data_IF_356664280711
#
_entry.id   IF_356664280711
#
_cell.length_a   1.000
_cell.length_b   1.000
_cell.length_c   1.000
_cell.angle_alpha   90.00
_cell.angle_beta   90.00
_cell.angle_gamma   90.00
#
_symmetry.space_group_name_H-M   'P 1'
#
loop_
_entity.id
_entity.type
_entity.pdbx_description
1 polymer ?
#
# COMPACT_ATOMS: atom_id res chain seq x y z
N UNK A 1 -16.47 9.51 6.97
CA UNK A 1 -16.30 8.92 5.73
C UNK A 1 -16.65 9.67 4.70
N UNK A 2 -17.60 10.77 5.15
CA UNK A 2 -17.51 11.37 3.90
C UNK A 2 -16.62 12.31 2.97
N UNK A 3 -15.92 12.92 3.64
CA UNK A 3 -14.32 13.32 3.10
C UNK A 3 -13.43 12.28 2.16
N UNK A 4 -13.09 11.05 2.45
CA UNK A 4 -12.68 9.87 2.34
C UNK A 4 -13.74 9.68 0.99
N UNK A 5 -14.50 9.53 0.75
CA UNK A 5 -15.32 9.42 0.28
C UNK A 5 -15.43 10.07 -1.42
N UNK A 6 -15.14 11.27 -1.42
CA UNK A 6 -14.88 12.44 -2.28
C UNK A 6 -12.99 12.01 -2.93
N UNK A 7 -12.36 12.05 -2.42
CA UNK A 7 -10.81 11.39 -2.71
C UNK A 7 -11.26 9.80 -3.44
N UNK A 8 -12.27 9.12 -3.18
CA UNK A 8 -12.04 7.90 -3.84
C UNK A 8 -13.20 7.70 -5.40
N UNK A 9 -13.92 9.06 -5.53
CA UNK A 9 -14.53 9.55 -6.49
C UNK A 9 -13.49 9.82 -7.72
N UNK A 10 -11.85 10.13 -7.33
CA UNK A 10 -11.40 10.16 -8.37
C UNK A 10 -10.41 9.42 -8.77
N UNK A 11 -9.68 8.83 -10.13
CA UNK A 11 -8.48 7.51 -10.29
C UNK A 11 -7.65 7.81 -9.58
N UNK A 12 -6.94 7.65 -8.58
CA UNK A 12 -5.33 7.90 -8.02
C UNK A 12 -4.34 8.30 -8.88
N UNK A 13 -4.32 7.48 -10.03
CA UNK A 13 -3.22 8.13 -10.70
C UNK A 13 -3.63 9.53 -11.10
N UNK A 14 -5.01 10.10 -11.38
CA UNK A 14 -4.97 11.40 -11.65
C UNK A 14 -4.93 12.17 -10.65
N UNK A 15 -4.89 11.80 -9.31
CA UNK A 15 -4.94 12.95 -8.28
C UNK A 15 -3.63 12.91 -8.11
N UNK A 16 -2.52 11.79 -8.58
CA UNK A 16 -1.16 11.83 -7.71
C UNK A 16 -0.89 12.50 -9.22
N UNK A 17 -0.82 12.72 -10.41
CA UNK A 17 -0.77 13.37 -12.23
C UNK A 17 -0.80 14.85 -11.11
N UNK A 18 -1.93 15.34 -11.13
CA UNK A 18 -2.21 16.93 -11.04
C UNK A 18 -1.32 17.18 -9.79
N UNK A 19 -1.54 16.98 -8.37
CA UNK A 19 -0.38 16.57 -7.32
C UNK A 19 1.37 17.33 -7.71
N UNK A 20 1.59 15.91 -8.46
CA UNK A 20 3.05 16.12 -8.96
C UNK A 20 3.47 17.27 -9.72
N UNK A 21 2.60 17.24 -10.64
CA UNK A 21 2.33 17.97 -11.63
C UNK A 21 2.39 20.02 -11.42
N UNK A 22 2.14 19.91 -10.32
CA UNK A 22 1.96 21.62 -9.38
C UNK A 22 2.59 21.87 -9.05
N UNK A 23 3.10 20.91 -7.83
CA UNK A 23 4.26 21.02 -7.02
C UNK A 23 5.79 20.70 -7.54
N UNK A 24 6.16 20.31 -8.24
CA UNK A 24 6.97 19.20 -8.56
C UNK A 24 7.23 18.12 -8.81
N UNK A 25 7.93 17.14 -9.78
CA UNK A 25 8.29 15.30 -9.20
C UNK A 25 9.36 15.55 -8.72
N UNK A 26 9.29 14.93 -7.29
CA UNK A 26 10.69 14.45 -6.66
C UNK A 26 10.00 12.92 -5.63
N UNK A 27 11.36 12.13 -5.99
CA UNK A 27 10.69 10.28 -5.57
C UNK A 27 10.12 10.89 -4.34
N UNK A 28 10.75 11.24 -2.93
CA UNK A 28 9.78 11.55 -1.56
C UNK A 28 8.26 12.26 -1.93
N UNK A 29 8.22 13.30 -2.59
CA UNK A 29 7.00 13.54 -3.03
C UNK A 29 5.71 12.79 -3.70
N UNK A 30 6.36 11.94 -4.39
CA UNK A 30 5.77 10.90 -5.30
C UNK A 30 5.49 9.72 -4.41
N UNK A 31 6.04 9.03 -3.27
CA UNK A 31 6.24 8.31 -2.44
C UNK A 31 4.58 8.95 -1.46
N UNK A 32 5.28 10.15 -0.96
CA UNK A 32 4.16 10.62 0.13
C UNK A 32 2.65 10.56 -0.74
N UNK A 33 2.38 11.22 -1.83
CA UNK A 33 0.92 11.58 -2.53
C UNK A 33 0.51 9.97 -3.07
N UNK A 34 1.05 9.06 -3.24
CA UNK A 34 0.54 7.55 -3.35
C UNK A 34 0.52 7.05 -2.24
N UNK A 35 1.00 7.32 -1.26
CA UNK A 35 0.48 6.86 0.26
C UNK A 35 -0.56 7.59 0.76
N UNK A 36 -0.79 8.47 0.52
CA UNK A 36 -1.71 9.43 0.78
C UNK A 36 -2.72 8.85 -0.02
N UNK A 37 -2.81 9.11 -0.95
CA UNK A 37 -4.05 8.26 -2.04
C UNK A 37 -4.55 6.75 -1.56
N UNK A 38 -3.38 6.04 -0.69
CA UNK A 38 -4.34 4.78 -0.73
C UNK A 38 -5.20 4.97 0.61
N UNK A 39 -4.79 5.78 1.72
CA UNK A 39 -5.61 6.28 2.75
C UNK A 39 -6.63 5.82 3.15
N UNK A 40 -7.60 6.29 2.26
CA UNK A 40 -9.49 6.45 2.33
C UNK A 40 -9.88 4.93 2.46
N UNK A 41 -9.09 4.09 1.39
CA UNK A 41 -9.02 2.35 0.84
C UNK A 41 -8.70 1.75 2.15
N UNK A 42 -7.26 2.01 2.61
CA UNK A 42 -6.84 1.43 4.06
C UNK A 42 -7.56 1.46 5.29
N UNK A 43 -8.01 2.46 5.31
CA UNK A 43 -8.91 2.93 6.47
C UNK A 43 -10.17 2.18 6.55
N UNK A 44 -11.08 2.41 5.42
CA UNK A 44 -12.04 1.23 4.89
C UNK A 44 -12.02 -0.26 5.65
N UNK A 45 -10.82 -0.65 5.21
CA UNK A 45 -10.61 -1.77 5.37
C UNK A 45 -10.28 -2.30 6.69
N UNK A 46 -9.54 -1.79 7.25
CA UNK A 46 -8.89 -1.41 8.65
C UNK A 46 -10.44 -1.41 9.73
N UNK A 47 -11.34 -0.56 9.47
CA UNK A 47 -12.69 -0.48 10.19
C UNK A 47 -13.26 -1.55 9.95
N UNK A 48 -13.79 -1.89 8.58
CA UNK A 48 -14.55 -3.33 8.51
C UNK A 48 -13.89 -4.26 9.19
N UNK A 49 -12.75 -5.10 9.48
CA UNK A 49 -11.54 -5.52 10.23
C UNK A 49 -11.78 -5.46 11.76
N UNK A 50 -12.10 -3.98 12.04
CA UNK A 50 -12.03 -3.54 13.76
C UNK A 50 -12.85 -4.18 14.22
N UNK A 51 -14.14 -3.73 13.13
CA UNK A 51 -15.77 -3.94 13.68
C UNK A 51 -16.11 -5.35 13.97
N UNK A 52 -15.43 -5.91 13.08
CA UNK A 52 -15.48 -7.88 13.69
C UNK A 52 -14.75 -8.23 15.11
N UNK A 53 -13.75 -7.55 15.32
CA UNK A 53 -12.91 -7.85 16.22
C UNK A 53 -13.60 -6.92 17.75
N UNK A 54 -14.31 -6.25 17.65
CA UNK A 54 -14.82 -5.34 18.80
C UNK A 54 -16.15 -5.71 19.23
N UNK A 55 -16.88 -6.58 18.06
CA UNK A 55 -17.95 -7.42 18.77
C UNK A 55 -17.59 -8.98 19.68
N UNK A 56 -16.77 -9.25 19.69
CA UNK A 56 -15.67 -10.44 20.44
C UNK A 56 -16.34 -10.71 22.14
N UNK A 57 -16.11 -11.46 22.67
CA UNK A 57 -16.72 -11.66 23.87
C UNK A 57 -15.68 -11.50 24.58
N UNK A 58 -14.27 -11.22 24.53
CA UNK A 58 -13.46 -10.97 25.32
C UNK A 58 -13.49 -9.36 25.11
N UNK A 59 -13.88 -8.75 24.13
CA UNK A 59 -13.86 -7.18 24.09
C UNK A 59 -15.33 -6.54 25.33
N UNK A 60 -16.45 -7.25 24.83
CA UNK A 60 -17.85 -7.20 26.06
C UNK A 60 -17.29 -7.39 27.51
N UNK A 61 -16.26 -8.63 27.59
CA UNK A 61 -15.81 -8.90 29.04
C UNK A 61 -14.67 -7.33 29.53
N UNK A 62 -13.95 -7.16 28.65
CA UNK A 62 -13.26 -5.91 29.13
C UNK A 62 -14.32 -4.60 29.30
N UNK A 63 -15.04 -4.26 28.53
CA UNK A 63 -16.54 -3.44 29.06
C UNK A 63 -16.82 -3.29 30.16
N UNK A 64 -17.18 -4.66 30.57
CA UNK A 64 -18.13 -4.61 31.76
C UNK A 64 -16.97 -4.50 33.03
N UNK A 65 -16.13 -4.60 32.67
CA UNK A 65 -15.23 -4.58 33.91
C UNK A 65 -14.69 -3.27 33.93
N UNK A 66 -15.24 -2.17 33.15
CA UNK A 66 -15.24 -0.41 33.05
C UNK A 66 -13.88 -0.20 32.68
N UNK A 67 -13.05 -0.68 31.94
CA UNK A 67 -12.17 -0.23 31.21
C UNK A 67 -12.12 0.48 30.15
N UNK A 68 -11.74 1.98 30.32
CA UNK A 68 -11.67 2.86 29.27
C UNK A 68 -11.44 2.67 27.67
N UNK A 69 -12.29 3.54 26.58
CA UNK A 69 -12.14 2.72 25.62
C UNK A 69 -10.68 3.49 24.60
N UNK A 70 -10.15 3.93 25.37
CA UNK A 70 -8.30 4.18 24.39
C UNK A 70 -7.70 2.87 25.10
N UNK A 71 -7.97 2.21 26.46
CA UNK A 71 -7.20 0.65 27.03
C UNK A 71 -7.47 -0.38 25.82
N UNK A 72 -9.13 -0.30 25.63
CA UNK A 72 -9.23 -1.36 25.19
C UNK A 72 -9.01 -1.23 23.65
N UNK A 73 -8.82 -0.06 22.91
CA UNK A 73 -8.62 0.56 21.63
C UNK A 73 -6.99 -0.13 21.32
N UNK A 74 -6.18 0.31 22.60
CA UNK A 74 -5.05 -0.20 21.96
C UNK A 74 -4.11 -1.12 22.96
N UNK A 75 -4.98 -1.78 23.41
CA UNK A 75 -4.30 -2.69 24.19
C UNK A 75 -5.23 -4.29 24.05
N UNK A 76 -6.47 -4.46 23.74
CA UNK A 76 -7.00 -5.39 23.33
C UNK A 76 -7.47 -5.41 21.77
N UNK A 77 -7.95 -4.22 20.88
CA UNK A 77 -8.71 -4.21 20.01
C UNK A 77 -7.17 -4.18 18.44
N UNK A 78 -6.29 -2.79 19.03
CA UNK A 78 -5.17 -2.94 18.14
C UNK A 78 -4.25 -3.91 18.11
N UNK A 79 -3.71 -4.83 19.03
CA UNK A 79 -2.86 -6.31 19.02
C UNK A 79 -3.62 -7.05 17.84
N UNK A 80 -4.76 -7.46 18.02
CA UNK A 80 -5.60 -8.17 17.29
C UNK A 80 -5.89 -7.65 15.39
N UNK A 81 -5.52 -6.47 15.16
CA UNK A 81 -5.45 -5.86 14.10
C UNK A 81 -3.86 -6.17 13.45
N UNK A 82 -2.87 -6.32 14.29
CA UNK A 82 -1.76 -6.19 13.53
C UNK A 82 -1.46 -7.25 12.26
N UNK A 83 -2.04 -8.58 12.51
CA UNK A 83 -1.84 -9.05 11.12
C UNK A 83 -2.66 -8.76 10.48
N UNK A 84 -4.14 -8.71 10.13
CA UNK A 84 -4.57 -7.91 8.90
C UNK A 84 -4.31 -6.38 8.37
N UNK A 85 -3.77 -5.56 9.64
CA UNK A 85 -3.17 -4.64 8.74
C UNK A 85 -1.94 -5.02 8.17
N UNK A 86 -1.18 -5.76 8.52
CA UNK A 86 0.25 -5.93 8.02
C UNK A 86 0.09 -6.61 6.73
N UNK A 87 -1.23 -7.68 6.30
CA UNK A 87 -1.26 -7.92 5.17
C UNK A 87 -1.71 -6.81 4.04
N UNK A 88 -2.86 -6.20 4.34
CA UNK A 88 -3.35 -4.60 4.00
C UNK A 88 -2.17 -3.94 3.45
N UNK A 89 -1.01 -3.68 4.35
CA UNK A 89 0.08 -2.78 3.85
C UNK A 89 0.82 -3.55 2.58
N UNK A 90 1.45 -4.73 3.05
CA UNK A 90 1.86 -5.51 1.71
C UNK A 90 1.18 -5.03 0.17
N UNK A 91 -0.35 -5.31 0.56
CA UNK A 91 -1.19 -4.93 -0.72
C UNK A 91 -0.82 -3.81 -1.04
N UNK A 92 -0.92 -3.08 -0.10
CA UNK A 92 -0.59 -1.60 -0.69
C UNK A 92 0.62 -1.13 -1.16
N UNK A 93 1.64 -1.89 -0.50
CA UNK A 93 2.73 -1.70 -1.11
C UNK A 93 2.83 -2.29 -2.34
N UNK A 94 2.86 -3.18 -2.86
CA UNK A 94 2.55 -3.78 -4.36
C UNK A 94 1.84 -2.98 -5.49
N UNK A 95 0.95 -2.45 -5.04
CA UNK A 95 0.05 -1.26 -5.75
C UNK A 95 0.55 -0.20 -5.89
N UNK A 96 1.14 0.46 -4.88
CA UNK A 96 2.22 1.83 -5.10
C UNK A 96 3.39 1.37 -5.96
N UNK A 97 4.20 0.33 -5.70
CA UNK A 97 5.11 -0.50 -7.08
C UNK A 97 4.75 0.26 -8.57
N UNK A 98 3.38 -0.37 -8.86
CA UNK A 98 2.77 -0.03 -10.31
C UNK A 98 2.46 1.21 -10.46
N UNK A 99 1.97 2.04 -9.50
CA UNK A 99 1.44 3.46 -9.66
C UNK A 99 2.59 4.55 -9.76
N UNK A 100 3.30 4.19 -9.07
CA UNK A 100 4.67 4.78 -9.30
C UNK A 100 5.66 4.48 -10.60
N UNK A 101 5.67 3.43 -10.88
CA UNK A 101 6.26 3.10 -11.94
C UNK A 101 5.32 3.68 -13.34
N UNK A 102 4.35 3.59 -12.93
CA UNK A 102 2.79 4.72 -14.30
C UNK A 102 3.30 5.97 -14.00
N UNK A 103 3.28 6.52 -13.24
CA UNK A 103 3.76 7.89 -13.18
C UNK A 103 4.84 8.16 -13.42
N UNK A 104 6.11 7.52 -13.45
CA UNK A 104 7.55 7.45 -14.33
C UNK A 104 7.14 7.13 -15.60
N UNK A 105 6.63 6.72 -16.12
CA UNK A 105 6.25 6.05 -17.19
C UNK A 105 5.59 7.37 -17.94
N UNK A 106 4.86 8.34 -17.52
CA UNK A 106 4.33 9.18 -17.56
C UNK A 106 4.97 10.82 -17.40
N UNK A 107 6.36 10.37 -17.21
CA UNK A 107 7.76 11.23 -17.44
C UNK A 107 7.46 12.42 -16.19
N UNK A 108 6.60 11.81 -14.75
CA UNK A 108 6.70 12.07 -13.64
C UNK A 108 7.94 11.81 -12.85
N UNK A 109 8.75 10.63 -13.41
CA UNK A 109 9.49 9.99 -12.82
C UNK A 109 11.00 10.57 -12.27
N UNK A 110 11.89 10.12 -11.67
CA UNK A 110 13.34 10.63 -10.92
C UNK A 110 14.04 11.12 -12.43
N UNK A 111 14.18 12.41 -12.49
CA UNK A 111 15.44 13.12 -13.83
C UNK A 111 16.48 12.03 -13.93
N UNK A 112 16.92 11.93 -14.77
CA UNK A 112 18.57 11.28 -15.01
C UNK A 112 19.70 12.94 -13.95
N UNK A 113 20.54 12.37 -13.55
CA UNK A 113 21.53 11.04 -13.77
C UNK A 113 20.55 9.79 -13.13
N UNK A 114 19.84 10.07 -11.80
CA UNK A 114 19.38 9.13 -11.35
C UNK A 114 18.58 8.12 -11.93
N UNK A 115 18.89 6.53 -11.82
CA UNK A 115 17.87 5.39 -12.75
C UNK A 115 16.60 5.49 -12.50
N UNK A 116 15.48 5.12 -13.20
CA UNK A 116 14.42 4.88 -13.13
C UNK A 116 13.85 4.43 -13.97
N UNK A 117 13.09 3.14 -13.54
CA UNK A 117 13.05 1.97 -14.62
C UNK A 117 11.50 2.38 -15.65
N UNK A 118 10.21 3.66 -14.97
CA UNK A 118 9.58 3.69 -15.58
C UNK A 118 9.85 4.83 -16.77
N UNK A 119 10.61 5.54 -16.24
CA UNK A 119 11.17 6.39 -17.05
C UNK A 119 12.03 5.87 -18.52
N UNK A 120 13.25 4.85 -18.23
CA UNK A 120 13.72 4.30 -18.99
C UNK A 120 12.75 3.19 -20.38
N UNK A 121 11.30 2.98 -19.70
CA UNK A 121 10.52 2.25 -20.68
C UNK A 121 9.59 3.56 -21.38
N UNK A 122 9.78 4.93 -20.71
CA UNK A 122 9.01 6.20 -21.87
C UNK A 122 10.33 6.87 -22.68
N UNK A 123 11.38 6.30 -22.30
CA UNK A 123 12.47 6.79 -23.27
C UNK A 123 12.97 6.23 -24.37
N UNK A 124 12.75 4.92 -24.57
CA UNK A 124 13.46 3.54 -24.83
C UNK A 124 11.89 2.80 -26.15
N UNK A 125 10.27 3.34 -26.14
CA UNK A 125 9.15 2.83 -26.45
C UNK A 125 9.19 3.12 -28.04
N UNK A 126 9.67 4.30 -28.44
CA UNK A 126 9.67 4.62 -29.88
C UNK A 126 10.72 3.80 -30.61
N UNK A 127 12.02 3.09 -29.89
CA UNK A 127 12.80 2.35 -30.80
C UNK A 127 12.45 0.90 -30.31
N UNK A 128 11.80 0.29 -29.76
CA UNK A 128 11.63 -1.01 -29.45
C UNK A 128 11.23 -2.26 -30.88
N UNK A 129 10.97 -1.72 -31.58
CA UNK A 129 11.07 -2.45 -32.77
C UNK A 129 12.13 -2.98 -33.35
N UNK A 130 13.06 -2.09 -32.73
CA UNK A 130 14.64 -1.96 -33.24
C UNK A 130 15.43 -2.68 -32.08
N UNK A 131 15.26 -2.01 -30.58
CA UNK A 131 15.72 -2.59 -30.10
C UNK A 131 15.00 -2.84 -28.56
N UNK A 132 14.17 -3.76 -28.87
CA UNK A 132 12.94 -3.91 -27.38
C UNK A 132 13.54 -4.42 -25.69
N UNK A 133 15.10 -4.38 -25.94
CA UNK A 133 15.37 -4.34 -24.85
C UNK A 133 15.23 -3.44 -23.76
N UNK A 134 15.43 -2.79 -24.10
CA UNK A 134 15.42 -0.93 -23.15
C UNK A 134 14.27 -0.89 -22.90
N UNK A 135 12.93 -1.65 -23.03
CA UNK A 135 11.65 -1.72 -22.78
C UNK A 135 11.19 -2.54 -22.02
N UNK A 136 12.10 -4.00 -22.25
CA UNK A 136 11.58 -5.67 -21.63
C UNK A 136 12.62 -5.91 -20.66
N UNK A 137 13.55 -5.28 -20.39
CA UNK A 137 14.20 -5.55 -19.13
C UNK A 137 13.57 -4.67 -17.92
N UNK A 138 13.83 -3.20 -17.88
CA UNK A 138 12.76 -2.58 -16.73
C UNK A 138 11.30 -2.91 -16.23
N UNK A 139 10.51 -2.95 -17.45
CA UNK A 139 9.42 -3.97 -17.27
C UNK A 139 9.33 -5.18 -16.77
N UNK A 140 10.13 -6.14 -16.98
CA UNK A 140 10.03 -7.32 -16.35
C UNK A 140 10.52 -7.62 -15.05
N UNK A 141 11.65 -6.30 -14.50
CA UNK A 141 12.25 -5.50 -13.55
C UNK A 141 11.36 -5.68 -12.42
N UNK A 142 9.97 -4.31 -12.75
CA UNK A 142 8.83 -3.73 -12.24
C UNK A 142 8.33 -5.14 -11.64
N UNK A 143 7.52 -5.82 -12.96
CA UNK A 143 7.19 -6.87 -12.50
C UNK A 143 7.13 -7.92 -11.69
N UNK A 144 8.52 -8.19 -11.69
CA UNK A 144 9.08 -9.46 -10.71
C UNK A 144 9.16 -8.81 -9.26
N UNK A 145 9.62 -7.66 -9.25
CA UNK A 145 10.01 -6.61 -8.01
C UNK A 145 8.53 -6.47 -7.46
N UNK A 146 7.41 -6.05 -7.84
CA UNK A 146 5.98 -6.59 -7.69
C UNK A 146 5.78 -7.56 -7.45
N UNK A 147 5.72 -8.50 -8.23
CA UNK A 147 5.12 -9.99 -7.59
C UNK A 147 6.38 -10.57 -6.63
N UNK A 148 7.29 -10.51 -6.34
CA UNK A 148 8.20 -10.60 -5.34
C UNK A 148 8.15 -9.75 -3.97
N UNK A 149 7.79 -8.31 -3.63
CA UNK A 149 6.80 -7.79 -3.16
C UNK A 149 5.94 -8.52 -2.16
N UNK A 150 4.86 -9.04 -3.58
CA UNK A 150 3.50 -9.49 -2.66
C UNK A 150 3.70 -10.88 -2.57
N UNK A 151 4.74 -11.60 -2.98
CA UNK A 151 4.78 -13.05 -2.26
C UNK A 151 5.71 -12.90 -1.07
N UNK A 152 6.25 -11.55 -0.49
CA UNK A 152 6.94 -11.47 0.86
C UNK A 152 5.80 -11.36 1.58
N UNK A 153 5.05 -10.56 1.41
CA UNK A 153 4.29 -9.70 2.17
C UNK A 153 3.30 -10.92 2.54
N UNK A 154 2.37 -11.73 1.50
CA UNK A 154 1.72 -13.31 1.91
C UNK A 154 2.37 -13.86 2.75
N UNK A 155 3.93 -14.08 2.76
CA UNK A 155 4.80 -15.67 3.46
C UNK A 155 4.87 -14.35 4.64
N UNK A 156 5.05 -13.14 5.53
CA UNK A 156 5.14 -12.19 6.43
C UNK A 156 3.75 -12.42 6.85
N UNK A 157 2.76 -11.95 5.85
CA UNK A 157 0.97 -12.48 6.40
C UNK A 157 0.81 -14.06 7.10
N UNK A 158 1.12 -15.02 6.61
CA UNK A 158 0.84 -16.21 7.32
C UNK A 158 2.23 -16.83 8.13
N UNK A 159 3.49 -16.21 8.35
CA UNK A 159 4.43 -16.25 9.70
C UNK A 159 3.60 -15.59 10.70
N UNK A 160 2.96 -14.17 10.45
CA UNK A 160 2.08 -13.59 11.67
C UNK A 160 1.48 -14.47 11.73
N UNK A 161 0.62 -14.85 11.20
CA UNK A 161 -0.57 -15.29 12.04
C UNK A 161 -0.68 -17.12 12.54
N UNK A 162 0.65 -17.81 12.06
CA UNK A 162 0.86 -18.88 12.54
C UNK A 162 1.56 -18.73 13.89
N UNK A 163 2.46 -17.09 14.32
CA UNK A 163 2.72 -17.26 15.76
C UNK A 163 1.55 -16.97 17.01
N UNK A 164 0.77 -16.61 16.08
CA UNK A 164 -0.67 -16.61 16.83
C UNK A 164 -1.12 -17.21 17.00
N UNK A 165 -1.38 -18.16 16.02
CA UNK A 165 -2.37 -19.71 16.33
C UNK A 165 -1.30 -20.22 18.18
N UNK A 166 -0.02 -20.47 17.47
CA UNK A 166 0.87 -21.25 18.54
C UNK A 166 0.69 -20.21 20.19
N UNK A 167 0.81 -19.46 19.90
CA UNK A 167 0.57 -18.23 21.66
C UNK A 167 -0.44 -18.67 22.00
N UNK A 168 -2.14 -18.84 21.21
CA UNK A 168 -2.99 -19.68 21.89
C UNK A 168 -3.33 -21.01 22.33
N UNK A 169 -2.29 -21.91 22.22
CA UNK A 169 -2.31 -23.46 22.46
C UNK A 169 -1.05 -23.65 23.59
N UNK A 170 -0.45 -22.94 23.91
CA UNK A 170 0.62 -23.32 24.87
C UNK A 170 0.41 -22.49 26.17
#
# INVERSE_FOLDING_TARGET
>A
MRGADVLLAFPSIVLALMCLSLMGASAWLMALVVAAGHLPRTMRVIRAVALGVVERDFVKYAQTLGYSRTRIAFGVVLPNLVVPVMVELGIRFTYSIGLIASLSFLGLGVQPPNPDWGNMINENRMAFSVQPWGVLLPLTAIASLAVGCNLLADCVGRAVNFIETRSKHG
#
